data_IF_126233032842
#
_entry.id   IF_126233032842
#
_cell.length_a   1.000
_cell.length_b   1.000
_cell.length_c   1.000
_cell.angle_alpha   90.00
_cell.angle_beta   90.00
_cell.angle_gamma   90.00
#
_symmetry.space_group_name_H-M   'P 1'
#
loop_
_entity.id
_entity.type
_entity.pdbx_description
1 polymer ?
#
# COMPACT_ATOMS: atom_id res chain seq x y z
N UNK A 1 -41.89 30.04 44.34
CA UNK A 1 -41.34 28.60 43.79
C UNK A 1 -42.01 28.06 42.64
N UNK A 2 -41.20 28.15 41.49
CA UNK A 2 -42.06 27.52 40.68
C UNK A 2 -40.99 26.89 39.59
N UNK A 3 -40.96 25.61 39.51
CA UNK A 3 -39.33 24.83 38.38
C UNK A 3 -39.72 25.43 36.99
N UNK A 4 -39.38 25.64 36.28
CA UNK A 4 -39.35 25.91 35.00
C UNK A 4 -38.36 25.03 34.37
N UNK A 5 -39.20 23.58 33.82
CA UNK A 5 -38.61 23.03 33.27
C UNK A 5 -38.00 23.51 32.14
N UNK A 6 -36.30 23.55 31.45
CA UNK A 6 -35.84 24.03 30.09
C UNK A 6 -36.06 22.46 29.41
N UNK A 7 -36.93 22.81 28.21
CA UNK A 7 -37.42 21.76 27.36
C UNK A 7 -36.06 21.85 26.59
N UNK A 8 -35.34 20.81 26.44
CA UNK A 8 -34.60 20.83 25.30
C UNK A 8 -34.96 20.88 23.85
N UNK A 9 -34.37 21.71 22.90
CA UNK A 9 -34.42 22.00 21.96
C UNK A 9 -34.22 20.62 21.21
N UNK A 10 -35.80 20.10 20.29
CA UNK A 10 -35.42 18.81 19.44
C UNK A 10 -34.34 18.66 18.72
N UNK A 11 -32.99 17.77 18.64
CA UNK A 11 -32.29 17.41 18.16
C UNK A 11 -32.44 17.24 16.37
N UNK A 12 -31.61 18.36 15.83
CA UNK A 12 -31.98 18.39 14.27
C UNK A 12 -31.57 16.81 13.84
N UNK A 13 -31.87 16.56 13.04
CA UNK A 13 -31.14 15.31 11.98
C UNK A 13 -30.46 15.80 11.46
N UNK A 14 -29.51 15.30 11.13
CA UNK A 14 -28.21 15.91 9.53
C UNK A 14 -28.78 15.37 8.22
N UNK A 15 -29.83 14.20 8.24
CA UNK A 15 -30.38 13.94 6.64
C UNK A 15 -31.28 15.04 6.23
N UNK A 16 -31.80 15.95 6.96
CA UNK A 16 -33.14 16.75 7.12
C UNK A 16 -32.29 17.95 7.40
N UNK A 17 -31.45 18.65 7.54
CA UNK A 17 -30.86 20.00 7.56
C UNK A 17 -30.57 20.23 6.18
N UNK A 18 -31.33 21.36 5.75
CA UNK A 18 -31.70 22.25 4.34
C UNK A 18 -30.05 22.68 4.32
N UNK A 19 -29.26 23.02 5.59
CA UNK A 19 -27.96 23.52 5.50
C UNK A 19 -26.70 22.81 5.68
N UNK A 20 -26.97 21.55 6.08
CA UNK A 20 -25.91 20.44 5.62
C UNK A 20 -25.45 20.60 4.29
N UNK A 21 -24.21 20.86 3.82
CA UNK A 21 -23.43 20.75 2.62
C UNK A 21 -24.06 19.18 2.51
N UNK A 22 -24.49 18.90 0.95
CA UNK A 22 -24.11 17.82 0.48
C UNK A 22 -23.03 16.81 0.83
N UNK A 23 -23.62 15.45 0.89
CA UNK A 23 -22.49 14.48 1.45
C UNK A 23 -21.24 15.01 0.37
N UNK A 24 -21.52 14.80 -0.91
CA UNK A 24 -20.71 15.28 -2.00
C UNK A 24 -19.43 16.46 -2.14
N UNK A 25 -19.81 16.95 -1.43
CA UNK A 25 -18.91 18.11 -0.84
C UNK A 25 -17.98 17.92 -0.43
N UNK A 26 -17.99 17.25 1.16
CA UNK A 26 -17.19 16.55 1.68
C UNK A 26 -16.07 15.39 0.81
N UNK A 27 -17.01 14.41 0.12
CA UNK A 27 -16.79 13.82 -0.48
C UNK A 27 -15.16 14.15 -1.83
N UNK A 28 -16.03 15.49 -2.33
CA UNK A 28 -14.96 15.84 -3.29
C UNK A 28 -13.86 16.50 -2.78
N UNK A 29 -13.85 16.85 -1.26
CA UNK A 29 -12.40 17.77 -0.67
C UNK A 29 -11.56 16.48 -0.40
N UNK A 30 -12.01 15.10 0.18
CA UNK A 30 -11.41 14.08 0.86
C UNK A 30 -10.78 13.44 -0.90
N UNK A 31 -11.29 13.33 -1.95
CA UNK A 31 -10.70 12.92 -3.12
C UNK A 31 -9.67 14.06 -3.32
N UNK A 32 -9.67 15.39 -3.57
CA UNK A 32 -8.39 16.19 -3.78
C UNK A 32 -7.52 16.18 -3.27
N UNK A 33 -7.43 15.70 -1.67
CA UNK A 33 -6.33 15.03 -0.78
C UNK A 33 -6.20 13.91 -1.14
N UNK A 34 -6.84 12.73 -1.81
CA UNK A 34 -6.20 11.65 -1.87
C UNK A 34 -5.41 11.55 -3.16
N UNK A 35 -6.05 12.34 -3.94
CA UNK A 35 -5.20 12.53 -5.82
C UNK A 35 -3.83 13.38 -5.02
N UNK A 36 -3.25 14.13 -3.59
CA UNK A 36 -1.87 14.74 -3.26
C UNK A 36 -1.67 13.34 -2.34
N UNK A 37 -1.99 12.30 -1.59
CA UNK A 37 -1.35 11.52 -1.71
C UNK A 37 -1.11 10.17 -2.31
N UNK A 38 -2.12 10.40 -3.04
CA UNK A 38 -1.46 8.99 -4.21
C UNK A 38 -0.31 9.82 -5.04
N UNK A 39 -0.20 10.92 -5.02
CA UNK A 39 0.96 11.43 -6.47
C UNK A 39 2.37 11.29 -4.89
N UNK A 40 2.47 11.84 -4.13
CA UNK A 40 3.32 11.63 -2.87
C UNK A 40 4.05 9.89 -2.93
N UNK A 41 2.95 9.13 -2.25
CA UNK A 41 3.24 7.66 -2.61
C UNK A 41 3.55 7.18 -4.08
N UNK A 42 3.16 7.87 -5.33
CA UNK A 42 3.66 7.38 -6.15
C UNK A 42 5.48 7.34 -6.29
N UNK A 43 5.89 9.00 -5.51
CA UNK A 43 6.97 9.80 -5.53
C UNK A 43 8.09 8.86 -4.51
N UNK A 44 6.88 8.73 -3.57
CA UNK A 44 8.07 8.60 -2.21
C UNK A 44 8.11 6.96 -1.90
N UNK A 45 6.82 6.21 -2.37
CA UNK A 45 6.55 4.30 -1.60
C UNK A 45 5.37 5.19 -0.49
N UNK A 46 4.54 4.03 -0.53
CA UNK A 46 3.31 4.11 0.19
C UNK A 46 4.24 4.08 1.75
N UNK A 47 3.50 4.89 2.85
CA UNK A 47 3.88 5.14 3.59
C UNK A 47 5.38 5.32 4.17
N UNK A 48 5.73 5.58 3.12
CA UNK A 48 7.64 5.38 3.07
C UNK A 48 7.94 6.85 3.85
N UNK A 49 7.46 8.16 2.84
CA UNK A 49 7.48 9.35 3.04
C UNK A 49 7.97 10.32 4.44
N UNK A 50 6.82 9.55 5.20
CA UNK A 50 6.71 9.98 7.00
C UNK A 50 8.24 9.70 8.04
N UNK A 51 8.59 8.22 7.08
CA UNK A 51 9.53 7.84 7.77
C UNK A 51 10.50 8.38 7.76
N UNK A 52 10.98 9.47 6.59
CA UNK A 52 12.12 10.06 5.58
C UNK A 52 12.22 10.99 6.64
N UNK A 53 11.26 12.10 7.29
CA UNK A 53 11.77 13.16 7.29
C UNK A 53 11.91 12.96 9.50
N UNK A 54 12.38 13.99 9.86
CA UNK A 54 13.14 13.69 11.44
C UNK A 54 11.56 13.53 12.27
N UNK A 55 11.64 13.05 13.51
CA UNK A 55 10.56 12.86 14.22
C UNK A 55 9.93 14.06 14.71
N UNK A 56 10.22 15.42 14.81
CA UNK A 56 9.66 16.30 15.10
C UNK A 56 8.47 16.44 13.37
N UNK A 57 8.80 16.64 12.62
CA UNK A 57 7.77 16.56 11.50
C UNK A 57 6.79 15.67 10.94
N UNK A 58 7.22 14.09 11.24
CA UNK A 58 6.76 13.13 11.42
C UNK A 58 5.38 13.26 12.51
N UNK A 59 5.75 13.68 14.25
CA UNK A 59 4.71 14.06 14.98
C UNK A 59 3.65 15.22 14.35
N UNK A 60 4.16 16.26 13.70
CA UNK A 60 3.38 17.05 13.08
C UNK A 60 2.25 17.10 11.96
N UNK A 61 2.81 15.75 10.80
CA UNK A 61 1.86 14.95 9.98
C UNK A 61 1.23 14.65 10.79
N UNK A 62 1.37 13.15 11.81
CA UNK A 62 0.27 12.35 12.50
C UNK A 62 -0.92 13.02 13.04
N UNK A 63 -0.69 14.77 14.04
CA UNK A 63 -1.02 15.23 14.70
C UNK A 63 -2.15 16.33 13.65
N UNK A 64 -1.74 16.05 12.48
CA UNK A 64 -2.79 17.02 11.37
C UNK A 64 -3.73 15.83 11.11
N UNK A 65 -2.90 14.40 10.33
CA UNK A 65 -3.68 13.67 10.34
C UNK A 65 -4.88 13.24 10.77
N UNK A 66 -4.58 13.29 12.44
CA UNK A 66 -5.75 12.99 13.43
C UNK A 66 -6.66 13.87 13.43
N UNK A 67 -6.50 15.54 13.66
CA UNK A 67 -7.86 16.90 13.43
C UNK A 67 -8.41 16.16 12.28
N UNK A 68 -7.60 15.53 10.83
CA UNK A 68 -8.57 15.56 9.49
C UNK A 68 -9.81 14.31 9.94
N UNK A 69 -9.53 13.24 10.69
CA UNK A 69 -10.23 11.84 10.91
C UNK A 69 -11.31 12.66 11.91
N UNK A 70 -10.86 13.66 13.14
CA UNK A 70 -12.03 14.09 14.02
C UNK A 70 -13.23 14.75 13.14
N UNK A 71 -12.36 15.98 12.46
CA UNK A 71 -13.46 16.26 11.60
C UNK A 71 -14.27 15.39 10.17
N UNK A 72 -13.56 14.17 9.65
CA UNK A 72 -14.63 13.33 8.97
C UNK A 72 -15.42 12.62 9.86
N UNK A 73 -15.18 12.50 11.22
CA UNK A 73 -15.82 11.51 12.40
C UNK A 73 -17.14 12.64 12.63
N UNK A 74 -17.20 14.03 12.70
CA UNK A 74 -18.07 15.04 12.98
C UNK A 74 -18.47 15.10 11.96
N UNK A 75 -18.36 14.69 10.50
CA UNK A 75 -18.88 15.34 9.31
C UNK A 75 -19.47 16.89 8.84
N UNK A 76 -18.21 17.79 10.01
CA UNK A 76 -18.20 19.09 9.66
C UNK A 76 -17.49 19.63 8.47
N UNK A 77 -18.16 19.74 7.65
CA UNK A 77 -17.55 20.47 6.18
C UNK A 77 -16.50 21.10 6.30
N UNK A 78 -16.94 22.31 7.04
CA UNK A 78 -15.68 23.46 7.45
C UNK A 78 -14.44 23.01 8.43
N UNK A 79 -14.62 22.06 9.07
CA UNK A 79 -13.25 21.48 9.90
C UNK A 79 -12.74 20.72 8.88
N UNK A 80 -13.40 19.81 8.13
CA UNK A 80 -12.74 18.89 6.64
C UNK A 80 -12.47 19.68 5.67
N UNK A 81 -12.91 20.63 5.08
CA UNK A 81 -11.82 21.52 4.15
C UNK A 81 -10.50 22.12 5.12
N UNK A 82 -10.51 22.93 6.05
CA UNK A 82 -9.98 23.52 6.52
C UNK A 82 -9.00 22.46 6.84
N UNK A 83 -8.94 20.77 7.32
CA UNK A 83 -7.88 19.75 7.67
C UNK A 83 -7.49 19.23 6.38
N UNK A 84 -8.56 19.14 5.28
CA UNK A 84 -8.03 18.71 4.16
C UNK A 84 -6.94 19.72 3.32
N UNK A 85 -7.27 20.70 3.50
CA UNK A 85 -6.10 21.67 2.74
C UNK A 85 -5.33 21.81 3.83
N UNK A 86 -4.93 21.51 5.15
CA UNK A 86 -3.59 21.42 5.76
C UNK A 86 -3.00 20.13 5.49
N UNK A 87 -3.82 19.21 5.04
CA UNK A 87 -3.32 17.82 4.91
C UNK A 87 -2.27 18.22 3.78
N UNK A 88 -2.86 18.43 2.57
CA UNK A 88 -2.17 18.65 1.17
C UNK A 88 -0.84 19.42 1.69
N UNK A 89 -1.04 20.59 2.30
CA UNK A 89 0.56 21.20 2.83
C UNK A 89 1.29 20.44 3.44
N UNK A 90 0.66 19.94 4.49
CA UNK A 90 1.68 18.72 5.19
C UNK A 90 2.17 17.84 4.51
N UNK A 91 1.53 17.17 3.46
CA UNK A 91 2.22 16.83 2.65
C UNK A 91 3.51 16.87 2.00
N UNK A 92 3.65 17.97 1.56
CA UNK A 92 4.14 19.25 0.37
C UNK A 92 5.65 19.42 1.25
N UNK A 93 5.15 19.45 2.05
CA UNK A 93 5.94 20.04 3.74
C UNK A 93 7.60 18.77 3.64
N UNK A 94 6.37 17.64 4.08
CA UNK A 94 7.40 16.54 4.07
C UNK A 94 8.09 15.84 2.91
N UNK A 95 7.97 16.43 1.50
CA UNK A 95 8.42 15.96 0.38
C UNK A 95 9.80 16.95 0.11
N UNK A 96 9.30 18.30 0.23
CA UNK A 96 10.33 19.07 0.63
C UNK A 96 11.14 18.78 1.66
N UNK A 97 11.14 18.46 3.11
CA UNK A 97 12.35 18.28 4.12
C UNK A 97 13.42 16.83 3.33
N UNK A 98 12.36 15.59 2.67
CA UNK A 98 13.05 14.21 2.67
C UNK A 98 14.26 14.89 1.14
N UNK A 99 13.41 15.59 0.20
CA UNK A 99 14.25 16.26 -1.03
C UNK A 99 15.46 16.84 -0.33
N UNK A 100 15.52 17.98 0.53
CA UNK A 100 16.30 18.50 1.44
C UNK A 100 17.52 17.95 2.25
N UNK A 101 16.81 16.85 2.76
CA UNK A 101 17.64 16.08 3.21
C UNK A 101 18.77 14.71 2.10
N UNK A 102 18.36 15.25 0.69
CA UNK A 102 18.89 14.05 -0.18
C UNK A 102 18.42 12.66 0.08
N UNK A 103 17.42 12.42 0.45
CA UNK A 103 16.44 11.27 -0.34
C UNK A 103 16.74 11.28 -1.69
N UNK A 104 15.98 10.32 -2.46
CA UNK A 104 15.82 10.09 -3.71
C UNK A 104 14.35 9.22 -3.55
N UNK A 105 13.74 9.89 -4.80
CA UNK A 105 12.59 9.27 -4.72
C UNK A 105 12.35 7.70 -5.21
N UNK A 106 11.13 6.93 -4.85
CA UNK A 106 11.40 5.28 -5.09
C UNK A 106 11.02 5.40 -6.40
N UNK A 107 12.49 4.37 -6.96
CA UNK A 107 12.38 4.20 -8.51
C UNK A 107 12.82 2.51 -8.36
N UNK A 108 11.62 1.74 -8.03
CA UNK A 108 11.72 0.06 -8.09
C UNK A 108 12.50 -0.31 -9.44
N UNK A 109 12.74 -1.29 -9.32
CA UNK A 109 13.82 -1.84 -10.87
C UNK A 109 13.29 -2.71 -10.80
N UNK A 110 12.42 -3.03 -11.76
CA UNK A 110 11.31 -3.58 -11.94
C UNK A 110 11.66 -4.92 -13.31
N UNK A 111 11.83 -6.23 -12.67
CA UNK A 111 12.39 -7.25 -14.01
C UNK A 111 10.83 -7.95 -14.50
N UNK A 112 10.97 -8.16 -15.70
CA UNK A 112 9.74 -9.04 -16.22
C UNK A 112 9.93 -9.91 -16.43
N UNK A 113 9.15 -11.14 -16.64
CA UNK A 113 9.73 -12.64 -17.22
C UNK A 113 8.37 -13.18 -17.70
N UNK A 114 8.14 -13.65 -18.56
CA UNK A 114 7.44 -14.71 -19.02
C UNK A 114 7.40 -16.04 -18.72
N UNK A 115 6.41 -16.10 -17.65
CA UNK A 115 6.30 -17.81 -17.79
C UNK A 115 6.19 -18.78 -18.71
N UNK A 116 6.69 -20.01 -18.55
CA UNK A 116 7.11 -20.71 -19.84
C UNK A 116 5.74 -21.37 -20.41
N UNK A 117 4.93 -21.83 -19.19
CA UNK A 117 3.80 -22.59 -19.44
C UNK A 117 2.64 -22.24 -20.27
N UNK A 118 2.47 -20.75 -19.69
CA UNK A 118 1.46 -20.11 -20.14
C UNK A 118 1.38 -18.57 -20.67
N UNK A 119 2.28 -18.28 -20.81
CA UNK A 119 3.16 -17.04 -21.34
C UNK A 119 2.45 -15.70 -20.47
N UNK A 120 2.12 -16.10 -19.27
CA UNK A 120 1.87 -14.86 -18.34
C UNK A 120 3.23 -14.12 -18.39
N UNK A 121 3.07 -13.10 -18.08
CA UNK A 121 4.18 -11.79 -17.96
C UNK A 121 3.83 -11.76 -16.15
N UNK A 122 5.21 -11.86 -15.50
CA UNK A 122 5.29 -11.70 -13.82
C UNK A 122 6.28 -10.37 -13.72
N UNK A 123 5.63 -9.69 -12.80
CA UNK A 123 6.86 -8.69 -12.64
C UNK A 123 7.56 -9.45 -11.33
N UNK A 124 9.05 -9.02 -11.41
CA UNK A 124 9.99 -9.12 -9.85
C UNK A 124 10.44 -8.00 -9.58
N UNK A 125 10.51 -7.98 -8.36
CA UNK A 125 10.70 -6.63 -7.34
C UNK A 125 11.95 -6.89 -6.26
N UNK A 126 12.43 -5.87 -5.96
CA UNK A 126 13.34 -6.00 -4.89
C UNK A 126 13.06 -6.37 -3.47
N UNK A 127 11.45 -5.28 -3.05
CA UNK A 127 11.07 -4.84 -1.79
C UNK A 127 9.96 -4.87 -1.59
N UNK A 128 9.14 -5.07 -0.73
CA UNK A 128 7.68 -5.02 -0.70
C UNK A 128 7.20 -4.00 -0.51
N UNK A 129 7.60 -2.63 -0.76
CA UNK A 129 7.59 -1.06 -1.10
C UNK A 129 7.40 -1.12 -2.38
N UNK A 130 8.59 -1.64 -2.99
CA UNK A 130 8.55 -1.89 -4.55
C UNK A 130 7.33 -2.95 -4.94
N UNK A 131 6.86 -3.53 -4.46
CA UNK A 131 5.65 -3.93 -5.25
C UNK A 131 4.50 -3.62 -4.70
N UNK A 132 4.24 -3.12 -3.75
CA UNK A 132 3.18 -2.10 -3.91
C UNK A 132 3.03 -0.70 -4.13
N UNK A 133 4.31 -0.08 -5.03
CA UNK A 133 4.64 0.58 -5.78
C UNK A 133 3.86 0.83 -7.28
N UNK A 134 4.86 -0.83 -7.98
CA UNK A 134 4.47 -0.95 -9.10
C UNK A 134 2.76 -2.35 -9.30
N UNK A 135 2.54 -2.70 -8.13
CA UNK A 135 1.27 -3.01 -8.22
C UNK A 135 -0.12 -2.44 -9.21
N UNK A 136 -0.41 -2.88 -9.99
CA UNK A 136 -1.51 -2.26 -10.71
C UNK A 136 -2.08 -3.34 -11.38
N UNK A 137 -1.49 -3.98 -12.20
CA UNK A 137 -1.83 -5.06 -13.61
C UNK A 137 -0.95 -6.00 -13.44
N UNK A 138 -0.19 -6.28 -12.66
CA UNK A 138 0.41 -7.23 -12.62
C UNK A 138 1.00 -8.39 -11.73
N UNK A 139 0.95 -9.78 -11.69
CA UNK A 139 1.39 -10.31 -10.78
C UNK A 139 2.68 -10.18 -10.12
N UNK A 140 3.11 -9.35 -9.14
CA UNK A 140 4.41 -9.28 -8.95
C UNK A 140 4.85 -9.77 -7.24
N UNK A 141 6.25 -10.79 -7.74
CA UNK A 141 7.39 -10.91 -6.89
C UNK A 141 7.81 -10.38 -5.93
N UNK A 142 8.09 -10.58 -4.91
CA UNK A 142 9.39 -10.04 -4.30
C UNK A 142 10.75 -10.48 -4.02
N UNK A 143 11.76 -10.72 -3.73
CA UNK A 143 13.29 -11.22 -4.06
C UNK A 143 12.71 -12.26 -2.46
N UNK A 144 11.98 -11.83 -1.68
CA UNK A 144 11.69 -12.67 -0.80
C UNK A 144 11.18 -14.04 -0.96
N UNK A 145 9.74 -13.55 -1.85
CA UNK A 145 9.11 -14.65 -2.63
C UNK A 145 9.92 -15.48 -3.31
N UNK A 146 10.48 -15.17 -4.31
CA UNK A 146 11.34 -15.69 -4.94
C UNK A 146 12.58 -16.56 -4.21
N UNK A 147 13.02 -16.32 -3.28
CA UNK A 147 13.40 -16.91 -2.37
C UNK A 147 13.60 -18.19 -1.86
N UNK A 148 11.81 -18.12 -1.17
CA UNK A 148 11.12 -18.99 -0.60
C UNK A 148 10.61 -20.15 -1.55
N UNK A 149 10.78 -19.76 -2.95
CA UNK A 149 10.18 -20.95 -3.95
C UNK A 149 11.58 -21.34 -4.33
N UNK A 150 13.06 -21.01 -4.36
CA UNK A 150 14.18 -21.01 -4.62
C UNK A 150 14.42 -22.24 -3.18
N UNK A 151 14.48 -21.81 -2.33
CA UNK A 151 14.18 -22.94 -0.80
C UNK A 151 13.41 -23.92 -1.22
N UNK A 152 12.25 -24.01 -1.96
CA UNK A 152 11.26 -25.01 -1.52
C UNK A 152 11.65 -26.61 -3.04
N UNK A 153 12.45 -26.02 -3.82
CA UNK A 153 13.46 -26.92 -4.66
C UNK A 153 14.33 -27.81 -4.22
N UNK A 154 14.22 -27.72 -2.78
CA UNK A 154 15.17 -28.73 -1.81
C UNK A 154 16.39 -28.64 -1.94
N UNK A 155 16.98 -29.36 -1.23
CA UNK A 155 18.58 -29.58 -0.51
C UNK A 155 19.17 -29.96 -2.11
N UNK A 156 19.38 -31.24 -2.89
CA UNK A 156 19.85 -31.75 -3.54
C UNK A 156 20.16 -30.64 -4.87
N UNK A 157 18.69 -29.97 -5.00
CA UNK A 157 19.21 -28.95 -6.30
C UNK A 157 19.49 -28.00 -6.26
N UNK A 158 19.76 -27.19 -5.28
CA UNK A 158 20.92 -26.18 -4.33
C UNK A 158 22.41 -26.56 -4.43
N UNK A 159 22.81 -27.98 -3.65
CA UNK A 159 23.67 -28.37 -3.68
C UNK A 159 24.64 -28.57 -5.16
N UNK A 160 23.38 -28.97 -6.36
CA UNK A 160 23.60 -28.79 -7.96
C UNK A 160 24.41 -27.72 -8.03
N UNK A 161 23.04 -26.58 -7.89
CA UNK A 161 23.71 -25.09 -8.33
C UNK A 161 25.39 -24.78 -7.80
N UNK A 162 25.21 -25.37 -6.40
CA UNK A 162 26.49 -24.93 -6.14
C UNK A 162 27.91 -25.53 -6.53
N UNK A 163 27.78 -26.96 -6.99
CA UNK A 163 29.10 -28.37 -7.51
C UNK A 163 29.12 -27.70 -8.96
N UNK A 164 28.01 -27.11 -9.43
CA UNK A 164 27.97 -26.94 -11.24
C UNK A 164 27.67 -26.00 -11.47
N UNK A 165 28.46 -24.69 -11.47
CA UNK A 165 28.55 -23.27 -11.66
C UNK A 165 27.83 -22.57 -13.14
N UNK A 166 26.77 -22.53 -13.72
CA UNK A 166 26.11 -22.40 -14.77
C UNK A 166 25.09 -23.35 -15.16
N UNK A 167 24.64 -24.39 -14.40
CA UNK A 167 23.86 -25.18 -14.35
C UNK A 167 22.45 -24.90 -14.36
N UNK A 168 21.47 -25.16 -15.60
CA UNK A 168 20.57 -24.06 -15.66
C UNK A 168 18.90 -25.29 -15.12
N UNK A 169 18.01 -24.86 -14.28
CA UNK A 169 17.04 -25.26 -14.18
C UNK A 169 15.67 -24.85 -15.64
N UNK A 170 15.31 -26.38 -16.27
CA UNK A 170 14.79 -26.33 -17.89
C UNK A 170 13.28 -26.45 -17.53
N UNK A 171 13.13 -27.52 -16.54
CA UNK A 171 12.20 -27.53 -15.75
C UNK A 171 11.99 -28.03 -14.67
N UNK A 172 10.52 -27.86 -13.85
CA UNK A 172 10.19 -28.10 -12.36
C UNK A 172 8.78 -29.18 -12.73
N UNK A 173 8.27 -30.20 -12.38
CA UNK A 173 7.36 -31.01 -12.52
C UNK A 173 7.20 -31.86 -11.23
N UNK A 174 5.91 -31.79 -10.98
CA UNK A 174 5.42 -32.78 -9.62
C UNK A 174 5.35 -33.80 -10.48
N UNK A 175 5.82 -34.77 -9.76
CA UNK A 175 5.30 -36.12 -10.45
C UNK A 175 3.43 -36.47 -10.39
N UNK A 176 2.75 -36.98 -11.36
CA UNK A 176 1.56 -37.58 -11.19
C UNK A 176 1.92 -38.80 -10.63
N UNK A 177 1.32 -39.01 -9.16
CA UNK A 177 1.27 -40.48 -8.85
C UNK A 177 -0.25 -41.01 -9.42
N UNK A 178 0.40 -42.05 -10.32
CA UNK A 178 -0.95 -43.00 -10.63
C UNK A 178 -0.86 -43.89 -9.39
N UNK A 179 -2.09 -43.69 -8.21
CA UNK A 179 -1.95 -44.56 -7.39
C UNK A 179 -2.71 -46.15 -7.58
N UNK A 180 -3.64 -45.98 -8.87
CA UNK A 180 -4.23 -47.04 -9.32
C UNK A 180 -2.94 -47.88 -9.78
N UNK A 181 -2.14 -46.95 -10.95
CA UNK A 181 -0.88 -48.38 -11.20
C UNK A 181 0.21 -48.71 -10.64
N UNK A 182 0.73 -47.71 -9.85
CA UNK A 182 1.24 -48.27 -8.64
C UNK A 182 2.75 -47.99 -9.16
N UNK A 183 4.00 -48.38 -8.26
CA UNK A 183 5.79 -47.85 -8.82
C UNK A 183 5.73 -49.78 -9.29
N UNK A 184 6.52 -49.43 -10.82
CA UNK A 184 6.86 -50.91 -11.08
C UNK A 184 8.01 -51.14 -10.18
N UNK A 185 7.80 -52.30 -9.41
CA UNK A 185 8.65 -53.35 -9.03
C UNK A 185 9.83 -54.01 -9.76
N UNK A 186 11.04 -53.50 -9.41
CA UNK A 186 12.27 -54.61 -10.21
C UNK A 186 11.92 -55.79 -9.60
N UNK A 187 12.42 -56.55 -10.25
CA UNK A 187 12.77 -58.04 -9.95
C UNK A 187 14.05 -58.20 -9.74
#
# INVERSE_FOLDING_TARGET
MTTSSLRRAPGIDPANDPGAPPEYVIQAMVDGLDQTAQAMERKWGIDRLRLLVGDLLRAKFDAQKDKLDAALSSRSEAYVRIHAEGMKRAWAVLDKAASEAGHKPLSPEVWECVLPTNGEVVAIVRTEADAHHVCREAKVFTLAEIARLIESLGRTVLETKRAFPGAEITRISKPEIDWERGDPIPF
#
